data_IF_890152645747
#
_entry.id   IF_890152645747
#
_cell.length_a   1.000
_cell.length_b   1.000
_cell.length_c   1.000
_cell.angle_alpha   90.00
_cell.angle_beta   90.00
_cell.angle_gamma   90.00
#
_symmetry.space_group_name_H-M   'P 1'
#
loop_
_entity.id
_entity.type
_entity.pdbx_description
1 polymer ?
#
# COMPACT_ATOMS: atom_id res chain seq x y z
N UNK A 1 -20.23 17.14 -28.46
CA UNK A 1 -20.71 15.89 -27.54
C UNK A 1 -19.80 15.35 -26.87
N UNK A 2 -19.73 15.44 -25.76
CA UNK A 2 -18.85 14.53 -24.80
C UNK A 2 -19.89 13.72 -24.22
N UNK A 3 -19.62 12.43 -24.94
CA UNK A 3 -20.17 11.18 -23.96
C UNK A 3 -19.61 10.60 -22.84
N UNK A 4 -20.61 11.13 -21.70
CA UNK A 4 -19.87 10.78 -20.42
C UNK A 4 -20.33 9.18 -20.32
N UNK A 5 -19.02 8.73 -20.46
CA UNK A 5 -18.65 7.35 -20.07
C UNK A 5 -19.32 7.01 -18.67
N UNK A 6 -20.39 6.16 -18.18
CA UNK A 6 -21.07 6.16 -17.26
C UNK A 6 -19.70 5.72 -16.60
N UNK A 7 -19.28 4.91 -15.28
CA UNK A 7 -18.96 4.19 -14.46
C UNK A 7 -19.42 2.74 -14.64
N UNK A 8 -17.95 2.07 -15.42
CA UNK A 8 -18.88 0.59 -15.44
C UNK A 8 -18.84 0.01 -13.93
N UNK A 9 -20.05 -0.88 -13.68
CA UNK A 9 -19.94 -1.49 -12.55
C UNK A 9 -19.39 -2.72 -12.87
N UNK A 10 -18.55 -3.24 -12.16
CA UNK A 10 -17.89 -4.70 -12.20
C UNK A 10 -18.62 -5.42 -12.11
N UNK A 11 -18.72 -6.42 -12.40
CA UNK A 11 -19.54 -7.99 -12.94
C UNK A 11 -18.85 -8.65 -11.47
N UNK A 12 -20.52 -9.09 -11.15
CA UNK A 12 -20.44 -9.84 -10.39
C UNK A 12 -20.55 -9.68 -8.85
N UNK A 13 -21.12 -8.27 -8.73
CA UNK A 13 -20.77 -7.92 -7.51
C UNK A 13 -21.33 -8.05 -5.88
N UNK A 14 -22.12 -8.74 -6.40
CA UNK A 14 -23.23 -9.18 -5.44
C UNK A 14 -22.29 -10.63 -4.77
N UNK A 15 -21.83 -11.78 -5.54
CA UNK A 15 -21.31 -12.33 -5.33
C UNK A 15 -19.95 -12.62 -4.54
N UNK A 16 -19.11 -10.87 -4.77
CA UNK A 16 -18.06 -10.75 -4.75
C UNK A 16 -18.31 -10.16 -2.98
N UNK A 17 -19.28 -9.28 -2.87
CA UNK A 17 -19.62 -8.60 -1.74
C UNK A 17 -19.76 -9.93 -0.50
N UNK A 18 -21.11 -10.83 -0.82
CA UNK A 18 -20.61 -12.32 0.03
C UNK A 18 -19.70 -12.57 0.52
N UNK A 19 -18.74 -12.86 -0.95
CA UNK A 19 -17.36 -13.06 -0.28
C UNK A 19 -16.63 -12.50 0.77
N UNK A 20 -16.68 -11.36 0.55
CA UNK A 20 -15.58 -10.65 1.20
C UNK A 20 -16.28 -10.23 2.76
N UNK A 21 -17.72 -10.31 2.73
CA UNK A 21 -18.43 -10.20 3.97
C UNK A 21 -17.64 -11.39 4.87
N UNK A 22 -17.86 -12.76 4.18
CA UNK A 22 -17.73 -14.17 4.66
C UNK A 22 -16.23 -13.71 5.31
N UNK A 23 -15.25 -13.27 5.10
CA UNK A 23 -13.68 -13.36 4.77
C UNK A 23 -13.47 -12.12 6.14
N UNK A 24 -14.56 -11.00 6.46
CA UNK A 24 -14.21 -10.66 7.04
C UNK A 24 -14.96 -10.69 8.57
N UNK A 25 -16.00 -12.12 9.11
CA UNK A 25 -16.57 -12.35 9.62
C UNK A 25 -15.99 -13.85 10.01
N UNK A 26 -14.93 -14.16 9.06
CA UNK A 26 -13.83 -16.08 9.57
C UNK A 26 -13.31 -15.02 10.67
N UNK A 27 -13.21 -16.11 11.55
CA UNK A 27 -12.70 -16.37 12.95
C UNK A 27 -11.13 -15.90 12.86
N UNK A 28 -10.53 -14.49 13.44
CA UNK A 28 -9.47 -14.95 13.34
C UNK A 28 -8.25 -16.15 13.98
N UNK A 29 -8.21 -17.08 12.90
CA UNK A 29 -7.17 -18.40 13.66
C UNK A 29 -6.17 -18.71 12.22
N UNK A 30 -5.27 -18.99 12.96
CA UNK A 30 -3.65 -18.70 12.38
C UNK A 30 -3.66 -19.50 10.93
N UNK A 31 -4.44 -19.84 10.09
CA UNK A 31 -4.61 -20.47 9.11
C UNK A 31 -5.37 -19.76 7.79
N UNK A 32 -6.09 -18.70 8.46
CA UNK A 32 -6.72 -18.09 7.43
C UNK A 32 -6.36 -17.01 6.33
N UNK A 33 -6.48 -17.26 4.72
CA UNK A 33 -6.15 -16.48 3.58
C UNK A 33 -6.05 -15.03 4.32
N UNK A 34 -4.88 -14.34 4.51
CA UNK A 34 -4.78 -12.63 4.98
C UNK A 34 -5.61 -12.01 3.93
N UNK A 35 -5.66 -12.14 3.01
CA UNK A 35 -5.92 -11.04 1.67
C UNK A 35 -6.76 -12.54 0.72
N UNK A 36 -7.85 -11.78 0.02
CA UNK A 36 -8.68 -12.50 -1.12
C UNK A 36 -7.92 -11.90 -2.36
N UNK A 37 -7.75 -12.07 -3.23
CA UNK A 37 -7.75 -11.76 -4.76
C UNK A 37 -8.70 -12.15 -5.40
N UNK A 38 -8.85 -10.80 -6.08
CA UNK A 38 -10.12 -10.78 -7.16
C UNK A 38 -9.19 -10.88 -8.72
N UNK A 39 -9.53 -11.54 -9.27
CA UNK A 39 -8.97 -11.77 -10.64
C UNK A 39 -9.60 -11.04 -11.55
N UNK A 40 -8.60 -10.24 -12.03
CA UNK A 40 -8.83 -9.53 -13.56
C UNK A 40 -7.95 -10.24 -14.58
N UNK A 41 -9.23 -10.12 -15.74
CA UNK A 41 -8.47 -10.47 -17.00
C UNK A 41 -7.41 -10.03 -16.97
N UNK A 42 -6.58 -10.54 -17.96
CA UNK A 42 -5.16 -10.11 -18.45
C UNK A 42 -5.51 -8.60 -19.06
N UNK A 43 -6.26 -8.14 -20.01
CA UNK A 43 -6.69 -7.17 -20.63
C UNK A 43 -7.12 -5.86 -20.05
N UNK A 44 -7.02 -6.23 -18.61
CA UNK A 44 -8.01 -5.38 -18.13
C UNK A 44 -7.47 -3.59 -17.92
N UNK A 45 -8.11 -2.95 -18.52
CA UNK A 45 -7.84 -1.54 -18.86
C UNK A 45 -8.03 -1.04 -16.96
N UNK A 46 -6.56 0.16 -17.33
CA UNK A 46 -6.76 0.77 -15.93
C UNK A 46 -7.93 1.38 -15.45
N UNK A 47 -9.12 1.87 -16.12
CA UNK A 47 -10.22 2.00 -15.82
C UNK A 47 -10.93 1.04 -15.02
N UNK A 48 -11.31 -0.36 -15.70
CA UNK A 48 -11.91 -1.03 -14.72
C UNK A 48 -11.10 -1.54 -13.93
N UNK A 49 -9.83 -1.43 -13.48
CA UNK A 49 -9.45 -1.92 -11.90
C UNK A 49 -9.65 -0.08 -11.57
N UNK A 50 -9.94 0.56 -11.61
CA UNK A 50 -10.62 1.91 -11.09
C UNK A 50 -11.70 1.71 -10.44
N UNK A 51 -12.53 1.37 -11.51
CA UNK A 51 -14.02 0.80 -10.98
C UNK A 51 -14.52 -0.28 -9.62
N UNK A 52 -13.12 -1.33 -9.78
CA UNK A 52 -13.13 -2.15 -8.31
C UNK A 52 -12.86 -1.65 -7.22
N UNK A 53 -11.95 -0.54 -7.19
CA UNK A 53 -11.29 0.47 -5.84
C UNK A 53 -12.36 1.17 -5.69
N UNK A 54 -13.42 2.05 -7.05
CA UNK A 54 -14.45 2.76 -6.54
C UNK A 54 -15.74 2.55 -6.15
N UNK A 55 -16.17 0.85 -6.10
CA UNK A 55 -16.67 0.40 -5.97
C UNK A 55 -16.63 -0.31 -4.70
N UNK A 56 -15.63 -1.06 -4.04
CA UNK A 56 -15.10 -1.23 -2.53
C UNK A 56 -15.30 0.03 -1.83
N UNK A 57 -14.64 1.39 -1.89
CA UNK A 57 -15.06 2.42 -1.47
C UNK A 57 -16.41 2.67 -1.45
N UNK A 58 -17.14 2.91 -2.54
CA UNK A 58 -18.76 3.27 -2.06
C UNK A 58 -19.38 1.83 -1.41
N UNK A 59 -18.79 0.79 -0.64
CA UNK A 59 -19.62 0.03 -0.60
C UNK A 59 -19.33 0.19 1.40
N UNK A 60 -20.17 -0.03 2.13
CA UNK A 60 -20.20 -0.57 3.83
C UNK A 60 -18.79 -0.74 3.87
N UNK A 61 -18.33 -2.00 3.32
CA UNK A 61 -16.86 -2.89 3.77
C UNK A 61 -15.78 -1.91 3.57
N UNK A 62 -15.93 -0.94 3.15
CA UNK A 62 -14.56 -0.18 3.14
C UNK A 62 -14.18 0.55 4.52
N UNK A 63 -15.03 0.32 5.34
CA UNK A 63 -14.88 0.77 6.40
C UNK A 63 -13.68 -0.54 7.54
N UNK A 64 -13.91 -1.70 6.96
CA UNK A 64 -13.15 -3.03 7.22
C UNK A 64 -12.23 -3.35 6.64
N UNK A 65 -11.71 -3.21 5.68
CA UNK A 65 -11.18 -3.41 3.88
C UNK A 65 -10.32 -2.81 3.36
N UNK A 66 -9.38 -2.56 2.77
CA UNK A 66 -7.96 -2.50 2.17
C UNK A 66 -8.27 -3.12 0.88
N UNK A 67 -8.06 -2.56 -0.25
CA UNK A 67 -7.67 -2.86 -1.60
C UNK A 67 -6.15 -2.10 -2.17
N UNK A 68 -5.58 -2.93 -2.87
CA UNK A 68 -4.63 -2.45 -4.09
C UNK A 68 -4.63 -3.00 -5.12
N UNK A 69 -3.96 -2.44 -6.31
CA UNK A 69 -3.83 -4.18 -7.34
C UNK A 69 -2.57 -4.44 -7.34
N UNK A 70 -2.39 -5.67 -7.64
CA UNK A 70 -1.23 -6.23 -7.94
C UNK A 70 -0.65 -6.98 -9.08
N UNK A 71 0.01 -7.31 -9.46
CA UNK A 71 0.44 -8.08 -11.32
C UNK A 71 1.62 -9.03 -10.93
N UNK A 72 0.29 -10.00 -11.19
CA UNK A 72 1.08 -11.59 -10.99
C UNK A 72 2.49 -11.87 -12.04
N UNK A 73 4.12 -12.29 -11.44
CA UNK A 73 4.84 -12.36 -11.82
C UNK A 73 4.65 -13.50 -13.24
N UNK A 74 3.77 -14.89 -12.90
CA UNK A 74 3.92 -15.45 -13.80
C UNK A 74 2.95 -15.61 -15.00
N UNK A 75 1.88 -14.89 -14.65
CA UNK A 75 0.51 -14.82 -15.52
C UNK A 75 0.91 -13.54 -16.54
N UNK A 76 1.39 -12.42 -15.65
CA UNK A 76 1.22 -10.87 -16.36
C UNK A 76 0.12 -10.96 -15.87
N UNK A 77 -1.20 -11.15 -15.31
CA UNK A 77 -2.36 -10.78 -14.75
C UNK A 77 -2.90 -9.88 -13.72
N UNK A 78 -3.38 -8.90 -14.37
CA UNK A 78 -3.33 -7.79 -12.89
C UNK A 78 -4.88 -8.53 -11.62
N UNK A 79 -4.67 -8.11 -10.61
CA UNK A 79 -5.68 -8.36 -10.05
C UNK A 79 -5.60 -7.84 -8.76
N UNK A 80 -6.95 -7.59 -8.10
CA UNK A 80 -7.56 -6.51 -6.71
C UNK A 80 -7.00 -7.96 -5.28
N UNK A 81 -6.13 -6.74 -5.00
CA UNK A 81 -6.04 -7.90 -3.73
C UNK A 81 -6.79 -7.38 -2.90
N UNK A 82 -7.66 -7.59 -1.77
CA UNK A 82 -8.28 -7.11 -0.37
C UNK A 82 -7.59 -7.89 0.83
N UNK A 83 -7.82 -7.06 1.65
CA UNK A 83 -7.58 -7.27 3.32
C UNK A 83 -7.94 -6.74 4.51
N UNK A 84 -8.28 -7.43 5.61
CA UNK A 84 -9.27 -6.70 6.44
C UNK A 84 -7.84 -5.64 7.06
N UNK A 85 -8.35 -4.41 7.32
CA UNK A 85 -7.48 -3.34 7.90
C UNK A 85 -6.55 -3.81 9.37
N UNK A 86 -7.39 -4.99 10.29
CA UNK A 86 -6.21 -4.86 11.47
C UNK A 86 -5.08 -5.79 10.23
N UNK A 87 -5.14 -6.43 9.31
CA UNK A 87 -3.86 -6.92 9.13
C UNK A 87 -3.08 -5.79 8.10
N UNK A 88 -3.43 -4.61 7.88
CA UNK A 88 -2.45 -3.82 7.16
C UNK A 88 -1.06 -3.16 7.27
N UNK A 89 -0.29 -3.57 9.42
CA UNK A 89 0.56 -3.92 9.13
C UNK A 89 1.15 -5.20 8.72
N UNK A 90 0.98 -6.16 8.14
CA UNK A 90 1.48 -7.35 7.34
C UNK A 90 1.27 -7.25 6.28
N UNK A 91 0.32 -6.85 5.51
CA UNK A 91 -0.01 -6.22 4.22
C UNK A 91 0.09 -5.02 4.06
N UNK A 92 1.32 -4.48 4.11
CA UNK A 92 1.29 -2.71 3.74
C UNK A 92 1.41 -2.53 2.23
N UNK A 93 0.24 -1.41 2.05
CA UNK A 93 -0.21 -1.10 0.28
C UNK A 93 1.29 -0.90 -0.16
N UNK A 94 1.85 -1.68 -0.96
CA UNK A 94 2.98 -1.51 -2.17
C UNK A 94 2.86 -0.46 -3.07
N UNK A 95 1.91 0.44 -3.67
CA UNK A 95 1.75 1.42 -3.61
C UNK A 95 2.28 2.75 -3.07
N UNK A 96 2.38 2.47 -2.07
CA UNK A 96 2.75 3.59 -0.84
C UNK A 96 3.90 3.27 -0.36
N UNK A 97 4.94 2.66 -1.03
CA UNK A 97 6.49 2.84 -1.16
C UNK A 97 7.13 3.36 -2.50
N UNK A 98 6.08 3.68 -3.38
CA UNK A 98 6.66 4.62 -4.37
C UNK A 98 7.04 5.83 -4.08
N UNK A 99 8.69 5.76 -4.30
CA UNK A 99 9.45 7.08 -4.27
C UNK A 99 8.92 8.12 -4.74
N UNK A 100 8.02 7.88 -6.37
CA UNK A 100 7.62 9.21 -7.13
C UNK A 100 6.12 9.74 -7.16
N UNK A 101 5.30 9.30 -5.37
CA UNK A 101 4.37 9.30 -5.26
C UNK A 101 4.16 9.69 -4.01
N UNK A 102 5.17 10.22 -3.30
CA UNK A 102 5.13 10.66 -1.54
C UNK A 102 4.91 12.53 -1.63
N UNK A 103 3.34 12.69 -2.20
CA UNK A 103 2.53 13.51 -2.01
C UNK A 103 1.81 13.18 -0.66
N UNK A 104 2.49 13.65 0.04
CA UNK A 104 1.60 14.35 1.78
C UNK A 104 1.04 13.07 2.46
N UNK A 105 1.41 12.37 2.63
CA UNK A 105 1.11 11.65 4.16
C UNK A 105 1.77 12.03 5.20
N UNK A 106 1.32 12.99 6.08
CA UNK A 106 1.81 13.70 6.92
C UNK A 106 2.58 12.32 7.65
N UNK A 107 3.72 12.30 7.64
CA UNK A 107 4.64 11.60 8.77
C UNK A 107 3.73 11.75 9.87
N UNK A 108 2.94 10.75 10.25
CA UNK A 108 2.66 10.80 11.47
C UNK A 108 4.16 10.49 12.48
N UNK A 109 4.15 11.78 13.02
CA UNK A 109 6.13 11.36 13.41
C UNK A 109 6.08 10.57 14.57
N UNK A 110 6.87 8.96 14.52
CA UNK A 110 7.26 7.93 14.39
C UNK A 110 8.41 9.00 15.62
N UNK A 111 7.87 9.59 16.78
CA UNK A 111 9.34 10.22 18.05
C UNK A 111 9.50 8.90 18.76
N UNK A 112 10.89 8.99 18.02
CA UNK A 112 12.14 8.92 18.70
C UNK A 112 11.92 8.21 20.44
N UNK A 113 12.02 7.29 20.86
CA UNK A 113 11.73 7.46 22.43
C UNK A 113 12.38 8.10 23.01
N UNK A 114 12.47 9.06 23.58
CA UNK A 114 13.32 10.18 24.50
C UNK A 114 14.52 10.02 25.57
N UNK A 115 14.25 8.42 25.55
CA UNK A 115 15.42 7.40 26.45
C UNK A 115 16.34 7.31 25.94
N UNK A 116 16.26 7.12 24.28
CA UNK A 116 17.37 6.73 23.52
C UNK A 116 17.59 7.34 22.46
N UNK A 117 18.63 8.13 22.63
CA UNK A 117 19.03 9.19 21.61
C UNK A 117 20.09 8.39 20.41
N UNK A 118 20.12 7.21 20.60
CA UNK A 118 20.60 6.14 19.25
C UNK A 118 20.34 5.50 19.17
N UNK A 119 19.72 4.95 17.80
CA UNK A 119 19.67 3.72 16.84
C UNK A 119 20.73 2.83 16.73
N UNK A 120 21.21 1.58 17.78
CA UNK A 120 22.31 0.53 17.06
C UNK A 120 22.11 -0.34 16.03
N UNK A 121 22.45 -0.29 15.03
CA UNK A 121 22.05 -1.25 13.68
C UNK A 121 23.44 -2.23 13.10
N UNK A 122 23.10 -3.39 12.37
CA UNK A 122 24.61 -3.85 11.55
C UNK A 122 24.14 -3.29 10.20
N UNK A 123 25.50 -2.88 9.64
CA UNK A 123 25.39 -2.62 8.40
C UNK A 123 26.00 -3.74 7.23
N UNK A 124 24.87 -4.54 6.67
CA UNK A 124 26.11 -5.62 5.43
C UNK A 124 25.69 -4.72 4.21
N UNK A 125 26.85 -4.68 3.39
CA UNK A 125 27.39 -4.22 2.28
C UNK A 125 27.98 -5.41 1.46
N UNK A 126 28.27 -5.20 0.15
CA UNK A 126 28.57 -5.67 -0.62
C UNK A 126 29.10 -5.07 -1.65
N UNK A 127 29.79 -5.15 -2.07
CA UNK A 127 31.27 -4.23 -3.25
C UNK A 127 31.26 -2.75 -2.67
N UNK A 128 30.77 -2.48 -1.68
CA UNK A 128 31.15 -1.03 -1.39
C UNK A 128 31.73 -0.94 -0.05
N UNK A 129 32.24 0.70 -0.10
CA UNK A 129 33.02 0.90 0.84
C UNK A 129 32.05 1.57 2.04
N UNK A 130 32.65 1.34 3.35
CA UNK A 130 31.63 1.92 4.16
C UNK A 130 31.56 3.63 4.12
N UNK A 131 32.62 4.74 3.72
CA UNK A 131 32.15 5.97 3.64
C UNK A 131 31.52 6.06 2.47
N UNK A 132 31.02 5.88 1.67
CA UNK A 132 30.11 5.41 0.38
C UNK A 132 28.90 5.29 1.05
N UNK A 133 29.13 4.00 1.79
CA UNK A 133 27.63 3.28 2.30
C UNK A 133 26.91 4.63 3.27
N UNK A 134 28.29 5.15 4.31
CA UNK A 134 27.33 6.20 5.20
C UNK A 134 26.87 7.24 4.15
N UNK A 135 27.50 7.68 3.27
CA UNK A 135 26.96 8.76 2.14
C UNK A 135 25.53 8.58 1.96
N UNK A 136 25.09 7.24 1.25
CA UNK A 136 24.11 6.97 1.01
C UNK A 136 22.67 7.22 2.33
N UNK A 137 23.44 6.57 3.45
CA UNK A 137 22.54 6.96 4.41
C UNK A 137 22.00 8.23 4.94
N UNK A 138 23.22 9.53 4.66
CA UNK A 138 23.02 10.22 5.10
C UNK A 138 22.05 11.33 4.04
N UNK A 139 22.24 10.88 2.53
CA UNK A 139 21.16 11.53 1.46
C UNK A 139 20.02 11.11 2.14
N UNK A 140 19.64 9.57 2.33
CA UNK A 140 18.23 9.63 2.45
C UNK A 140 17.93 9.67 3.93
N UNK A 141 18.52 9.69 5.05
CA UNK A 141 17.81 10.21 6.27
C UNK A 141 17.69 11.65 6.25
N UNK A 142 18.20 12.52 5.53
CA UNK A 142 17.92 13.90 5.37
C UNK A 142 19.60 14.47 6.55
N UNK A 143 19.32 15.98 6.19
CA UNK A 143 20.82 16.54 7.04
C UNK A 143 19.99 16.20 8.53
N UNK A 144 21.36 16.48 9.53
CA UNK A 144 20.31 16.39 11.42
C UNK A 144 20.13 17.73 10.77
N UNK A 145 18.61 17.58 12.21
CA UNK A 145 18.04 18.97 11.65
C UNK A 145 18.88 20.51 12.54
N UNK A 146 19.21 20.88 11.77
CA UNK A 146 20.29 22.43 12.10
C UNK A 146 18.98 23.15 10.94
N UNK A 147 18.53 23.88 11.98
CA UNK A 147 17.50 25.16 11.72
C UNK A 147 17.68 25.86 10.09
N UNK A 148 17.06 25.96 9.18
CA UNK A 148 16.78 26.75 8.40
C UNK A 148 16.68 27.90 8.61
N UNK A 149 17.73 28.83 8.96
CA UNK A 149 17.50 30.49 9.31
C UNK A 149 17.06 30.82 8.05
N UNK A 150 15.97 31.65 8.39
CA UNK A 150 15.60 32.65 7.47
C UNK A 150 16.27 33.60 7.09
N UNK A 151 16.71 33.93 6.18
CA UNK A 151 17.26 35.05 5.00
C UNK A 151 16.08 35.58 4.14
N UNK A 152 16.20 37.22 4.89
CA UNK A 152 15.55 38.02 4.09
C UNK A 152 16.20 38.40 3.03
#
# INVERSE_FOLDING_TARGET
>A
DATEAKPTTPTNTEEWTARIVSFCQAPKGNEQEKYLSIPLQASTAKADRGAWHNWVRASPLSKQVMTDTNKDPETNAYYIRLWHRDFEQEMPNFGKFDPSKRRSHQNRSIKAPSDKPFLQFVLYKENLDTGSALQQMQRQCGPPSGGRGGRG
#
